data_IF_990427773085
#
_entry.id   IF_990427773085
#
_cell.length_a   1.000
_cell.length_b   1.000
_cell.length_c   1.000
_cell.angle_alpha   90.00
_cell.angle_beta   90.00
_cell.angle_gamma   90.00
#
_symmetry.space_group_name_H-M   'P 1'
#
loop_
_entity.id
_entity.type
_entity.pdbx_description
1 polymer ?
#
# COMPACT_ATOMS: atom_id res chain seq x y z
N UNK A 1 -6.82 -0.13 -15.79
CA UNK A 1 -6.76 0.61 -15.00
C UNK A 1 -7.99 1.30 -14.27
N UNK A 2 -8.43 1.63 -15.12
CA UNK A 2 -9.71 2.21 -14.72
C UNK A 2 -11.21 1.52 -14.85
N UNK A 3 -11.11 0.38 -15.88
CA UNK A 3 -12.04 -0.56 -15.22
C UNK A 3 -12.11 -1.14 -13.95
N UNK A 4 -10.70 -1.78 -13.24
CA UNK A 4 -10.44 -2.25 -12.38
C UNK A 4 -10.52 -1.37 -11.35
N UNK A 5 -10.19 0.19 -11.59
CA UNK A 5 -10.41 0.71 -10.03
C UNK A 5 -11.87 0.89 -10.38
N UNK A 6 -12.37 1.11 -10.95
CA UNK A 6 -14.08 1.33 -11.15
C UNK A 6 -15.17 -0.06 -10.55
N UNK A 7 -14.80 -1.35 -10.38
CA UNK A 7 -15.11 -2.58 -10.19
C UNK A 7 -14.71 -2.60 -9.38
N UNK A 8 -13.47 -2.05 -7.83
CA UNK A 8 -13.24 -2.85 -6.93
C UNK A 8 -13.61 -1.65 -5.78
N UNK A 9 -13.89 -2.24 -4.35
CA UNK A 9 -14.75 -1.42 -3.35
C UNK A 9 -13.45 -0.51 -2.61
N UNK A 10 -12.24 -1.36 -2.72
CA UNK A 10 -11.00 0.08 -2.17
C UNK A 10 -9.27 -0.56 -2.79
N UNK A 11 -8.85 0.21 -2.60
CA UNK A 11 -7.72 0.43 -2.76
C UNK A 11 -6.70 0.72 -2.11
N UNK A 12 -5.49 0.67 -2.07
CA UNK A 12 -4.24 1.46 -1.37
C UNK A 12 -3.24 2.21 -2.03
N UNK A 13 -2.27 3.20 -1.64
CA UNK A 13 -1.42 4.03 -2.30
C UNK A 13 -0.38 3.02 -1.85
N UNK A 14 0.85 2.64 -1.99
CA UNK A 14 2.25 2.18 -2.22
C UNK A 14 3.08 3.13 -2.61
N UNK A 15 3.80 3.93 -2.06
CA UNK A 15 4.59 4.93 -2.93
C UNK A 15 5.84 4.71 -1.80
N UNK A 16 6.67 5.43 -2.98
CA UNK A 16 8.01 6.21 -2.33
C UNK A 16 8.38 6.60 -1.32
N UNK A 17 9.29 7.44 -0.74
CA UNK A 17 9.58 8.72 0.26
C UNK A 17 9.88 9.86 -0.74
N UNK A 18 9.62 10.05 -2.20
CA UNK A 18 10.07 10.97 -3.15
C UNK A 18 9.17 12.18 -3.39
N UNK A 19 9.71 13.05 -4.67
CA UNK A 19 8.55 13.92 -5.41
C UNK A 19 7.81 13.30 -5.99
N UNK A 20 8.47 11.93 -6.71
CA UNK A 20 7.99 11.28 -7.73
C UNK A 20 6.36 10.72 -7.73
N UNK A 21 6.71 10.10 -6.12
CA UNK A 21 5.49 9.87 -5.50
C UNK A 21 4.52 10.98 -5.42
N UNK A 22 4.48 12.05 -5.03
CA UNK A 22 3.68 13.09 -4.87
C UNK A 22 2.97 13.44 -6.43
N UNK A 23 3.48 13.45 -7.19
CA UNK A 23 3.03 13.82 -8.57
C UNK A 23 2.10 12.85 -9.07
N UNK A 24 2.91 11.56 -8.49
CA UNK A 24 1.56 10.36 -8.51
C UNK A 24 0.23 10.42 -8.35
N UNK A 25 0.34 10.93 -7.38
CA UNK A 25 -0.81 11.28 -5.95
C UNK A 25 -1.70 11.91 -6.79
N UNK A 26 -0.87 13.25 -7.68
CA UNK A 26 -1.58 14.41 -7.99
C UNK A 26 -2.76 13.87 -9.18
N UNK A 27 -1.61 13.06 -9.99
CA UNK A 27 -2.02 12.54 -11.27
C UNK A 27 -3.25 11.85 -11.04
N UNK A 28 -2.94 11.08 -10.25
CA UNK A 28 -4.11 9.73 -9.68
C UNK A 28 -5.42 10.25 -8.83
N UNK A 29 -5.27 11.78 -8.37
CA UNK A 29 -6.43 12.35 -7.45
C UNK A 29 -7.20 12.73 -9.32
N UNK A 30 -6.55 13.61 -9.84
CA UNK A 30 -7.10 13.97 -11.16
C UNK A 30 -7.48 12.86 -11.90
N UNK A 31 -7.00 11.67 -12.13
CA UNK A 31 -7.68 10.41 -12.83
C UNK A 31 -8.67 10.30 -11.83
N UNK A 32 -9.09 10.24 -10.37
CA UNK A 32 -10.15 9.84 -9.84
C UNK A 32 -11.46 10.53 -10.17
N UNK A 33 -11.11 11.76 -9.90
CA UNK A 33 -12.05 13.02 -10.36
C UNK A 33 -12.98 12.42 -11.87
N UNK A 34 -12.45 12.37 -12.80
CA UNK A 34 -12.98 12.59 -13.94
C UNK A 34 -13.92 10.93 -13.94
N UNK A 35 -13.26 10.10 -13.55
CA UNK A 35 -13.41 8.06 -13.55
C UNK A 35 -14.71 8.29 -12.47
N UNK A 36 -15.05 8.82 -11.59
CA UNK A 36 -15.81 8.81 -10.55
C UNK A 36 -17.40 9.52 -11.27
N UNK A 37 -17.11 10.74 -12.00
CA UNK A 37 -18.34 11.57 -12.65
C UNK A 37 -18.48 10.89 -13.52
N UNK A 38 -17.41 9.98 -14.71
CA UNK A 38 -18.03 8.82 -16.02
C UNK A 38 -18.30 7.49 -15.05
N UNK A 39 -17.89 7.00 -14.15
CA UNK A 39 -18.66 5.96 -13.80
C UNK A 39 -20.12 6.68 -13.06
N UNK A 40 -20.74 7.21 -12.19
CA UNK A 40 -22.01 8.09 -12.04
C UNK A 40 -22.99 7.83 -12.91
N UNK A 41 -22.22 8.66 -13.95
CA UNK A 41 -22.96 9.19 -15.44
C UNK A 41 -23.27 7.59 -16.19
N UNK A 42 -22.67 6.19 -16.24
CA UNK A 42 -22.87 5.14 -16.77
C UNK A 42 -23.81 4.78 -15.80
N UNK A 43 -23.84 4.73 -14.51
CA UNK A 43 -24.50 4.16 -13.46
C UNK A 43 -26.11 4.93 -13.80
N UNK A 44 -26.21 5.95 -13.63
CA UNK A 44 -27.44 6.10 -14.38
C UNK A 44 -27.95 6.35 -15.30
N UNK A 45 -27.49 6.35 -16.60
CA UNK A 45 -27.96 5.54 -17.82
C UNK A 45 -27.78 4.30 -17.65
N UNK A 46 -27.71 3.33 -17.09
CA UNK A 46 -27.72 1.57 -16.91
C UNK A 46 -29.41 1.62 -16.61
N UNK A 47 -30.10 0.66 -17.33
CA UNK A 47 -31.06 -0.28 -16.73
C UNK A 47 -31.22 -0.62 -15.61
N UNK A 48 -32.24 -0.72 -14.73
CA UNK A 48 -32.47 -1.10 -13.21
C UNK A 48 -31.97 -2.63 -13.01
N UNK A 49 -32.07 -3.53 -14.16
CA UNK A 49 -31.42 -4.73 -14.60
C UNK A 49 -29.85 -4.83 -15.12
N UNK A 50 -29.45 -4.15 -15.35
CA UNK A 50 -28.07 -4.07 -15.55
C UNK A 50 -27.12 -3.40 -14.63
N UNK A 51 -27.97 -2.68 -13.71
CA UNK A 51 -27.17 -2.80 -12.32
C UNK A 51 -26.96 -2.88 -11.45
N UNK A 52 -27.97 -4.27 -11.21
CA UNK A 52 -27.65 -5.48 -10.31
C UNK A 52 -26.29 -5.92 -10.53
N UNK A 53 -25.57 -5.91 -11.66
CA UNK A 53 -24.33 -6.35 -12.11
C UNK A 53 -22.96 -4.72 -12.09
N UNK A 54 -23.36 -4.38 -12.02
CA UNK A 54 -22.71 -3.04 -11.53
C UNK A 54 -21.96 -2.41 -10.29
N UNK A 55 -21.15 -2.30 -9.52
CA UNK A 55 -21.05 -1.83 -8.38
C UNK A 55 -22.17 -0.36 -7.95
N UNK A 56 -22.71 -0.20 -7.00
CA UNK A 56 -23.65 0.61 -6.15
C UNK A 56 -22.70 1.77 -6.01
N UNK A 57 -21.29 1.32 -5.69
CA UNK A 57 -20.38 2.81 -5.39
C UNK A 57 -19.18 3.02 -5.62
N UNK A 58 -18.77 3.79 -6.41
CA UNK A 58 -17.58 4.09 -6.51
C UNK A 58 -15.84 3.90 -5.67
N UNK A 59 -15.01 2.89 -6.22
CA UNK A 59 -14.04 2.68 -5.01
C UNK A 59 -13.66 3.89 -4.18
N UNK A 60 -13.44 3.35 -2.66
CA UNK A 60 -12.53 3.73 -1.53
C UNK A 60 -10.88 3.99 -1.35
N UNK A 61 -10.71 4.95 -1.24
CA UNK A 61 -9.38 4.90 -0.73
C UNK A 61 -8.88 4.23 0.79
N UNK A 62 -8.45 3.27 1.45
CA UNK A 62 -7.87 2.93 2.20
C UNK A 62 -7.17 3.26 2.96
N UNK A 63 -6.00 3.97 1.98
CA UNK A 63 -4.56 4.40 2.94
C UNK A 63 -3.51 4.32 1.65
N UNK A 64 -2.38 5.13 2.52
CA UNK A 64 -1.00 4.66 1.88
C UNK A 64 0.14 3.71 2.38
N UNK A 65 1.06 3.13 2.15
CA UNK A 65 2.02 2.73 2.88
C UNK A 65 3.09 3.40 2.15
N UNK A 66 4.10 3.60 3.07
CA UNK A 66 5.76 3.82 2.48
C UNK A 66 6.38 2.81 2.19
N UNK A 67 7.05 2.16 0.87
CA UNK A 67 7.01 0.55 0.46
C UNK A 67 8.78 0.77 -0.13
N UNK A 68 9.80 -0.33 0.26
CA UNK A 68 10.82 -0.21 -0.28
C UNK A 68 11.96 1.14 0.16
N UNK A 69 11.35 1.59 1.48
CA UNK A 69 12.74 2.73 1.49
C UNK A 69 13.97 2.27 2.19
N UNK A 70 15.50 2.81 1.79
CA UNK A 70 16.24 2.18 2.56
C UNK A 70 16.25 3.16 4.05
N UNK A 71 16.46 1.74 4.73
CA UNK A 71 16.74 2.13 6.48
C UNK A 71 17.80 2.67 6.75
N UNK A 72 18.02 4.52 7.38
CA UNK A 72 18.73 4.91 8.13
C UNK A 72 18.95 4.92 9.95
N UNK A 73 19.78 3.83 10.47
CA UNK A 73 19.43 3.12 11.67
C UNK A 73 19.61 4.69 12.89
N UNK A 74 18.83 4.86 13.27
CA UNK A 74 18.77 6.18 14.52
C UNK A 74 18.27 7.73 14.08
N UNK A 75 17.66 7.30 12.97
CA UNK A 75 17.15 8.61 12.07
C UNK A 75 15.86 8.65 12.55
N UNK A 76 14.93 8.72 13.69
CA UNK A 76 13.52 8.54 14.80
C UNK A 76 13.04 9.90 13.92
N UNK A 77 11.77 9.87 13.59
CA UNK A 77 11.19 8.69 14.22
C UNK A 77 10.88 6.95 12.95
N UNK A 78 10.92 7.26 11.94
CA UNK A 78 11.11 6.57 10.68
C UNK A 78 11.97 6.03 10.16
N UNK A 79 13.37 6.17 10.69
CA UNK A 79 14.46 5.72 9.83
C UNK A 79 14.87 5.90 8.59
N UNK A 80 14.18 7.28 8.72
CA UNK A 80 14.58 7.32 6.96
C UNK A 80 15.59 8.48 6.83
N UNK A 81 16.12 8.58 5.79
CA UNK A 81 17.10 9.90 5.22
C UNK A 81 16.54 10.98 5.25
N UNK A 82 16.92 12.58 6.04
CA UNK A 82 15.91 13.78 6.21
C UNK A 82 15.41 14.67 5.23
N UNK A 83 15.98 14.00 3.46
CA UNK A 83 14.77 14.37 2.60
C UNK A 83 13.87 13.77 2.16
N UNK A 84 14.10 12.03 2.59
CA UNK A 84 12.77 10.99 2.32
C UNK A 84 12.21 11.40 3.23
N UNK A 85 12.28 11.73 4.81
CA UNK A 85 11.26 11.64 5.61
C UNK A 85 10.11 13.17 5.17
N UNK A 86 11.41 14.14 4.85
CA UNK A 86 10.59 15.21 4.31
C UNK A 86 9.79 15.00 3.32
N UNK A 87 9.29 14.41 2.32
CA UNK A 87 8.68 14.38 1.44
C UNK A 87 8.08 13.00 1.91
N UNK A 88 7.77 12.42 2.96
CA UNK A 88 7.34 11.11 3.42
C UNK A 88 5.59 11.61 4.15
N UNK A 89 6.20 13.10 4.80
CA UNK A 89 5.20 14.24 5.55
C UNK A 89 4.11 14.63 4.74
N UNK A 90 4.81 15.04 3.37
CA UNK A 90 3.99 15.39 2.83
C UNK A 90 2.62 14.56 2.26
N UNK A 91 2.91 13.44 1.72
CA UNK A 91 1.98 11.90 1.61
C UNK A 91 0.97 12.32 1.91
N UNK A 92 0.29 12.77 3.33
CA UNK A 92 -0.80 12.67 3.12
C UNK A 92 -1.51 13.98 3.28
N UNK A 93 -1.03 14.72 3.22
CA UNK A 93 -1.68 16.46 2.80
C UNK A 93 -2.06 16.30 1.03
N UNK A 94 -0.66 16.10 0.39
CA UNK A 94 -1.09 15.73 -0.81
C UNK A 94 -2.41 15.09 -1.15
N UNK A 95 -2.71 13.90 -0.68
CA UNK A 95 -4.05 12.84 -0.65
C UNK A 95 -5.03 13.61 -0.63
N UNK A 96 -5.12 14.25 0.70
CA UNK A 96 -6.07 15.32 1.69
C UNK A 96 -6.01 16.54 -0.07
N UNK A 97 -5.22 16.78 -0.28
CA UNK A 97 -5.52 17.91 -1.76
C UNK A 97 -5.91 17.63 -2.51
N UNK A 98 -5.37 16.32 -2.95
CA UNK A 98 -5.87 15.60 -4.37
C UNK A 98 -6.57 14.97 -4.58
N UNK A 99 -7.37 14.20 -3.78
CA UNK A 99 -8.04 12.93 -3.88
C UNK A 99 -9.37 13.50 -3.44
N UNK A 100 -10.30 13.06 -4.26
CA UNK A 100 -12.00 13.45 -4.42
C UNK A 100 -12.22 12.76 -2.74
N UNK A 101 -13.58 14.25 -2.15
CA UNK A 101 -13.07 13.61 -0.73
C UNK A 101 -14.46 12.03 -0.70
N UNK A 102 -15.21 11.98 -1.52
CA UNK A 102 -15.73 11.02 -1.63
C UNK A 102 -15.54 10.12 -1.91
N UNK A 103 -14.16 9.29 -2.11
CA UNK A 103 -13.09 8.24 -2.42
C UNK A 103 -12.90 8.52 -0.84
N UNK A 104 -12.50 8.90 -0.20
CA UNK A 104 -11.45 9.12 1.09
C UNK A 104 -12.53 8.86 2.11
N UNK A 105 -13.54 9.48 1.82
CA UNK A 105 -14.48 9.81 3.20
C UNK A 105 -15.12 8.40 3.86
N UNK A 106 -13.83 6.98 3.88
CA UNK A 106 -14.56 6.22 4.44
C UNK A 106 -13.40 6.10 6.02
N UNK A 107 -12.33 6.06 5.34
CA UNK A 107 -11.10 6.31 6.94
C UNK A 107 -11.33 7.59 7.26
N UNK A 108 -11.11 7.74 8.29
CA UNK A 108 -10.74 8.75 9.14
C UNK A 108 -9.43 9.71 8.79
N UNK A 109 -9.70 10.98 9.05
CA UNK A 109 -8.29 11.75 8.50
C UNK A 109 -6.85 11.72 9.06
N UNK A 110 -7.31 11.31 10.42
CA UNK A 110 -6.55 11.19 11.39
C UNK A 110 -5.67 9.74 11.36
N UNK A 111 -6.46 8.87 10.66
CA UNK A 111 -5.94 7.46 10.57
C UNK A 111 -5.49 7.29 8.99
N UNK A 112 -5.88 8.05 8.03
CA UNK A 112 -5.20 8.36 6.81
C UNK A 112 -4.18 9.23 6.59
N UNK A 113 -3.77 9.80 7.27
CA UNK A 113 -2.04 10.84 7.67
C UNK A 113 -1.00 9.71 8.21
N UNK A 114 -1.65 8.48 8.58
CA UNK A 114 -0.73 7.02 8.84
C UNK A 114 -0.38 6.67 7.86
N UNK A 115 1.00 6.02 7.64
CA UNK A 115 1.04 4.97 7.12
C UNK A 115 0.65 3.40 7.09
N UNK A 116 -0.32 2.71 6.27
CA UNK A 116 -0.85 0.99 6.70
C UNK A 116 0.16 0.21 7.34
N UNK A 117 0.04 0.02 8.65
CA UNK A 117 1.11 -0.53 9.37
C UNK A 117 2.00 -0.07 9.85
N UNK A 118 2.26 1.03 9.84
CA UNK A 118 3.59 2.25 9.99
C UNK A 118 5.01 1.90 9.63
N UNK A 119 5.75 1.37 10.21
CA UNK A 119 6.93 0.81 9.47
C UNK A 119 6.98 -0.14 9.65
N UNK A 120 6.03 -1.11 9.37
CA UNK A 120 6.33 -2.65 9.45
C UNK A 120 6.68 -3.11 8.39
N UNK A 121 6.61 -2.50 6.96
CA UNK A 121 6.61 -3.03 5.74
C UNK A 121 7.32 -1.83 4.99
N UNK A 122 8.13 -0.59 5.54
CA UNK A 122 8.30 0.41 4.88
C UNK A 122 9.79 0.42 4.57
N UNK A 123 10.52 -0.19 5.26
CA UNK A 123 12.18 -0.56 4.61
C UNK A 123 12.09 -1.83 3.55
N UNK A 124 13.06 -1.28 2.73
CA UNK A 124 13.63 -2.50 1.90
C UNK A 124 13.94 -3.83 2.51
N UNK A 125 13.37 -4.71 1.76
CA UNK A 125 13.74 -6.08 2.21
C UNK A 125 14.92 -6.63 1.39
N UNK A 126 15.07 -5.79 0.76
CA UNK A 126 16.72 -5.97 -0.14
C UNK A 126 16.92 -7.15 -0.41
N UNK A 127 17.56 -8.34 -0.61
CA UNK A 127 17.27 -9.85 -0.93
C UNK A 127 16.89 -10.40 -0.51
N UNK A 128 15.70 -10.41 0.15
CA UNK A 128 15.23 -11.11 1.09
C UNK A 128 14.30 -11.42 -0.45
N UNK A 129 13.33 -10.61 -0.42
CA UNK A 129 12.15 -11.23 -1.79
C UNK A 129 12.89 -11.82 -2.83
N UNK A 130 14.13 -11.66 -2.87
CA UNK A 130 14.96 -12.45 -4.16
C UNK A 130 14.98 -14.01 -4.22
N UNK A 131 15.41 -13.99 -2.73
CA UNK A 131 15.69 -15.24 -2.07
C UNK A 131 14.44 -16.18 -2.15
N UNK A 132 13.35 -15.77 -1.82
CA UNK A 132 12.05 -15.51 -1.55
C UNK A 132 11.40 -16.40 -2.70
N UNK A 133 11.58 -15.47 -3.88
CA UNK A 133 11.04 -16.21 -5.52
C UNK A 133 12.07 -16.88 -6.00
N UNK A 134 13.21 -16.89 -5.76
CA UNK A 134 14.21 -18.28 -5.54
C UNK A 134 13.82 -19.80 -4.90
N UNK A 135 13.48 -19.97 -4.07
CA UNK A 135 12.73 -21.04 -3.60
C UNK A 135 11.27 -21.31 -3.50
N UNK A 136 10.45 -20.56 -3.95
CA UNK A 136 9.20 -20.70 -4.08
C UNK A 136 8.69 -20.30 -2.81
N UNK A 137 8.93 -20.08 -1.57
CA UNK A 137 8.36 -20.03 -0.52
C UNK A 137 8.22 -18.43 0.23
N UNK A 138 7.20 -18.09 0.94
CA UNK A 138 7.14 -16.92 1.78
C UNK A 138 8.86 -15.80 2.68
N UNK A 139 9.18 -15.75 2.37
CA UNK A 139 10.66 -14.92 3.03
C UNK A 139 10.60 -15.42 4.45
N UNK A 140 10.00 -15.66 5.62
CA UNK A 140 10.17 -15.85 6.51
C UNK A 140 10.23 -17.52 6.67
N UNK A 141 9.64 -18.29 5.71
CA UNK A 141 10.20 -19.52 5.36
C UNK A 141 11.48 -19.82 4.41
N UNK A 142 11.84 -19.14 4.17
CA UNK A 142 13.36 -19.48 3.07
C UNK A 142 14.49 -20.08 4.43
N UNK A 143 14.32 -19.72 5.51
CA UNK A 143 15.35 -20.23 6.49
C UNK A 143 15.66 -22.26 6.75
N UNK A 144 14.18 -22.26 6.73
CA UNK A 144 13.64 -23.46 6.88
C UNK A 144 13.66 -24.75 5.74
N UNK A 145 14.00 -23.97 4.15
CA UNK A 145 14.61 -24.87 2.89
C UNK A 145 15.52 -25.48 3.08
N UNK A 146 15.15 -27.00 2.88
CA UNK A 146 15.97 -28.00 2.99
C UNK A 146 17.52 -27.65 1.79
N UNK A 147 16.87 -27.32 0.63
CA UNK A 147 17.62 -27.61 -0.33
C UNK A 147 18.38 -26.03 -1.02
N UNK A 148 18.84 -25.00 0.56
CA UNK A 148 19.87 -23.67 0.03
C UNK A 148 20.71 -23.47 -0.60
N UNK A 149 21.26 -25.01 -1.52
CA UNK A 149 22.45 -24.76 -2.09
C UNK A 149 23.37 -23.76 -1.60
N UNK A 150 24.03 -23.04 -2.52
CA UNK A 150 25.36 -21.82 -2.11
C UNK A 150 24.78 -20.70 -0.98
N UNK A 151 23.65 -20.74 -1.25
CA UNK A 151 22.57 -19.31 -0.58
C UNK A 151 22.67 -19.84 1.04
N UNK A 152 22.93 -21.20 1.54
CA UNK A 152 22.89 -21.40 2.89
C UNK A 152 23.93 -20.16 4.02
N UNK A 153 24.92 -19.91 3.69
CA UNK A 153 25.32 -19.20 4.41
C UNK A 153 25.07 -17.87 4.52
N UNK A 154 24.37 -17.28 3.52
CA UNK A 154 23.47 -15.73 3.51
C UNK A 154 22.47 -15.89 4.07
N UNK A 155 22.03 -16.89 3.80
CA UNK A 155 20.22 -17.17 4.41
C UNK A 155 20.25 -17.62 5.78
N UNK A 156 21.04 -17.99 6.20
CA UNK A 156 21.32 -18.47 7.89
C UNK A 156 21.49 -17.28 8.51
N UNK A 157 23.03 -16.33 8.25
CA UNK A 157 23.50 -15.49 8.17
C UNK A 157 22.44 -14.30 8.71
N UNK A 158 21.18 -14.18 7.98
CA UNK A 158 20.16 -13.41 7.80
C UNK A 158 18.65 -13.92 8.19
N UNK A 159 18.91 -15.39 9.12
CA UNK A 159 17.85 -16.09 9.57
C UNK A 159 16.78 -15.36 10.40
N UNK A 160 17.26 -14.50 11.24
CA UNK A 160 16.09 -13.57 12.14
C UNK A 160 15.55 -12.72 11.39
N UNK A 161 16.29 -11.75 10.43
CA UNK A 161 15.37 -11.01 9.37
C UNK A 161 14.73 -11.61 8.78
N UNK A 162 14.53 -12.73 8.28
CA UNK A 162 13.79 -13.71 7.44
C UNK A 162 12.70 -13.83 8.10
N UNK A 163 12.80 -14.47 9.24
CA UNK A 163 11.56 -14.92 10.10
C UNK A 163 11.01 -13.94 10.75
N UNK A 164 11.33 -12.48 11.47
CA UNK A 164 10.65 -11.62 11.53
C UNK A 164 9.85 -10.63 10.33
N UNK A 165 9.98 -11.33 9.63
CA UNK A 165 9.24 -10.83 8.08
C UNK A 165 7.67 -11.22 8.52
N UNK A 166 7.12 -12.28 9.42
CA UNK A 166 5.96 -12.96 9.41
C UNK A 166 5.27 -12.09 10.01
N UNK A 167 5.72 -11.66 11.37
CA UNK A 167 4.98 -10.22 12.17
C UNK A 167 4.65 -8.93 11.64
N UNK A 168 5.89 -8.71 10.67
CA UNK A 168 5.74 -7.44 10.04
C UNK A 168 4.55 -7.19 8.90
N UNK A 169 4.50 -8.41 8.16
CA UNK A 169 3.19 -8.50 6.87
C UNK A 169 2.09 -8.91 7.75
N UNK A 170 2.35 -9.51 8.80
CA UNK A 170 0.95 -9.45 10.27
C UNK A 170 0.55 -8.51 10.52
N UNK A 171 1.46 -7.33 11.13
CA UNK A 171 0.83 -6.00 11.42
C UNK A 171 0.13 -5.00 10.57
N UNK A 172 1.00 -5.13 9.59
CA UNK A 172 0.62 -4.40 8.20
C UNK A 172 -0.69 -4.95 7.52
N UNK A 173 -1.05 -6.39 7.30
CA UNK A 173 -2.13 -7.08 7.25
C UNK A 173 -3.23 -6.56 8.11
N UNK A 174 -3.22 -6.83 9.45
CA UNK A 174 -4.25 -6.36 10.89
C UNK A 174 -4.53 -5.25 10.04
N UNK A 175 -3.61 -4.09 10.26
CA UNK A 175 -4.13 -2.61 9.90
C UNK A 175 -5.16 -2.61 8.71
N UNK A 176 -4.51 -2.87 7.90
CA UNK A 176 -5.17 -3.08 6.56
C UNK A 176 -6.46 -3.58 6.37
N UNK A 177 -6.75 -4.98 7.24
CA UNK A 177 -8.27 -5.57 7.47
C UNK A 177 -8.98 -4.48 8.05
N UNK A 178 -8.65 -3.67 9.11
CA UNK A 178 -9.16 -2.66 9.78
C UNK A 178 -9.82 -2.05 8.91
N UNK A 179 -9.35 -1.50 8.29
CA UNK A 179 -9.67 0.04 7.55
C UNK A 179 -10.66 -0.86 6.04
N UNK A 180 -10.51 -2.47 5.53
CA UNK A 180 -11.34 -3.27 4.75
C UNK A 180 -12.75 -2.79 5.52
N UNK A 181 -12.75 -3.29 6.72
CA UNK A 181 -13.91 -3.73 7.43
C UNK A 181 -15.23 -2.07 7.63
N UNK A 182 -13.98 -1.03 7.61
CA UNK A 182 -14.90 0.11 7.25
C UNK A 182 -15.62 0.42 5.55
N UNK A 183 -15.66 -0.41 4.75
CA UNK A 183 -16.08 -0.60 3.51
C UNK A 183 -17.68 -1.08 3.62
N UNK A 184 -18.29 -1.64 4.69
CA UNK A 184 -19.44 -2.27 5.23
C UNK A 184 -19.12 -3.88 5.03
#
# INVERSE_FOLDING_TARGET
NKVVISTTDGFIIPCAPDMFSLYGIRNLGSALAVWQKQFGTIFHLLSEEKRKNFPEDFVKLLGFTIYNAKKYAGNQPWELAKAHYHYALQIPAEIMGCVPEDVRNVIPAEVLAQPIGGTAIMHTHNTLTGMSQKYHVPMWKVPAEENLGDDVNTVMGSRRVFEATLDKYTEFSKDLLSRIERLG
#
